data_IF_117659706209
#
_entry.id   IF_117659706209
#
_cell.length_a   1.000
_cell.length_b   1.000
_cell.length_c   1.000
_cell.angle_alpha   90.00
_cell.angle_beta   90.00
_cell.angle_gamma   90.00
#
_symmetry.space_group_name_H-M   'P 1'
#
loop_
_entity.id
_entity.type
_entity.pdbx_description
1 polymer ?
#
# COMPACT_ATOMS: atom_id res chain seq x y z
N UNK A 1 19.21 18.24 6.66
CA UNK A 1 19.19 18.77 8.16
C UNK A 1 17.77 18.77 9.32
N UNK A 2 16.58 18.54 8.88
CA UNK A 2 15.93 17.90 9.76
C UNK A 2 16.08 15.99 10.15
N UNK A 3 16.63 15.50 9.55
CA UNK A 3 17.08 14.09 9.36
C UNK A 3 18.32 13.56 9.93
N UNK A 4 19.21 14.78 10.40
CA UNK A 4 20.03 14.98 11.81
C UNK A 4 19.06 14.95 13.04
N UNK A 5 18.24 15.86 13.41
CA UNK A 5 17.31 16.16 14.18
C UNK A 5 16.58 15.10 14.41
N UNK A 6 15.82 14.37 13.96
CA UNK A 6 15.36 13.59 13.86
C UNK A 6 15.87 11.93 14.02
N UNK A 7 17.09 11.50 13.68
CA UNK A 7 18.05 10.72 13.64
C UNK A 7 17.61 9.66 12.68
N UNK A 8 16.50 10.35 11.50
CA UNK A 8 16.68 9.35 10.32
C UNK A 8 17.35 9.69 8.91
N UNK A 9 17.57 8.94 8.47
CA UNK A 9 18.47 8.44 7.34
C UNK A 9 17.32 8.97 5.77
N UNK A 10 16.20 9.29 6.36
CA UNK A 10 15.09 9.17 5.10
C UNK A 10 13.96 9.98 5.83
N UNK A 11 13.05 10.07 4.58
CA UNK A 11 11.39 10.70 4.61
C UNK A 11 10.36 9.81 4.29
N UNK A 12 9.45 9.75 5.42
CA UNK A 12 8.02 8.38 5.07
C UNK A 12 7.16 9.67 4.21
N UNK A 13 6.98 9.56 3.54
CA UNK A 13 5.70 10.06 2.76
C UNK A 13 4.68 9.75 2.75
N UNK A 14 4.41 9.76 4.17
CA UNK A 14 2.94 9.18 3.87
C UNK A 14 2.00 10.36 5.08
N UNK A 15 1.04 10.51 4.54
CA UNK A 15 -0.37 11.12 5.07
C UNK A 15 -0.93 10.55 5.64
N UNK A 16 -0.78 9.57 6.17
CA UNK A 16 -1.19 8.06 7.59
C UNK A 16 -1.08 8.80 8.84
N UNK A 17 -2.22 8.86 9.42
CA UNK A 17 -2.50 9.02 10.81
C UNK A 17 -1.21 8.25 11.37
N UNK A 18 -1.21 7.06 10.97
CA UNK A 18 -0.25 5.96 11.80
C UNK A 18 0.56 5.77 10.53
N UNK A 19 2.45 6.03 10.94
CA UNK A 19 3.12 5.61 10.55
C UNK A 19 3.18 4.12 9.05
N UNK A 20 3.65 4.50 8.08
CA UNK A 20 3.23 2.90 6.82
C UNK A 20 4.11 1.78 7.86
N UNK A 21 4.94 2.28 8.88
CA UNK A 21 5.85 1.51 9.28
C UNK A 21 6.08 0.94 10.75
N UNK A 22 4.69 1.80 11.25
CA UNK A 22 4.26 1.22 12.96
C UNK A 22 3.51 -0.03 12.78
N UNK A 23 4.27 -0.81 13.50
CA UNK A 23 3.66 -2.49 13.98
C UNK A 23 2.31 -2.05 14.70
N UNK A 24 1.45 -2.02 13.97
CA UNK A 24 -0.19 -1.80 14.71
C UNK A 24 -1.03 -2.95 13.81
N UNK A 25 -2.26 -3.59 14.37
CA UNK A 25 -2.99 -3.79 13.64
C UNK A 25 -3.78 -2.77 12.69
N UNK A 26 -4.54 -3.47 11.47
CA UNK A 26 -5.62 -3.34 10.27
C UNK A 26 -6.24 -2.30 11.03
N UNK A 27 -7.06 -3.35 12.29
CA UNK A 27 -8.14 -2.39 12.64
C UNK A 27 -7.74 -0.89 13.68
N UNK A 28 -6.64 -1.18 13.96
CA UNK A 28 -6.60 0.05 14.58
C UNK A 28 -5.74 1.41 13.45
N UNK A 29 -5.22 0.36 12.64
CA UNK A 29 -5.15 1.56 11.42
C UNK A 29 -6.70 2.05 10.49
N UNK A 30 -7.65 1.42 10.67
CA UNK A 30 -8.57 1.65 10.10
C UNK A 30 -9.43 2.71 11.44
N UNK A 31 -9.17 2.33 12.68
CA UNK A 31 -10.03 3.75 13.37
C UNK A 31 -9.51 4.79 13.75
N UNK A 32 -8.15 4.97 13.49
CA UNK A 32 -7.21 6.28 12.93
C UNK A 32 -7.90 6.96 11.71
N UNK A 33 -8.16 5.84 11.08
CA UNK A 33 -8.55 7.03 9.58
C UNK A 33 -10.01 7.53 9.87
N UNK A 34 -10.94 7.61 10.75
CA UNK A 34 -11.60 7.89 11.09
C UNK A 34 -12.08 9.59 11.42
N UNK A 35 -10.53 9.65 11.12
CA UNK A 35 -10.05 11.28 11.95
C UNK A 35 -9.99 11.82 10.35
N UNK A 36 -10.14 11.56 9.43
CA UNK A 36 -10.19 11.61 7.95
C UNK A 36 -11.24 12.19 7.78
N UNK A 37 -12.50 11.91 8.13
CA UNK A 37 -13.92 12.74 8.73
C UNK A 37 -13.80 13.56 8.93
N UNK A 38 -12.78 14.48 9.69
CA UNK A 38 -13.11 16.03 9.96
C UNK A 38 -12.09 16.91 9.34
N UNK A 39 -11.50 16.37 8.08
CA UNK A 39 -9.94 16.82 7.45
C UNK A 39 -11.11 17.06 6.16
N UNK A 40 -11.30 18.51 5.97
CA UNK A 40 -12.37 19.56 4.85
C UNK A 40 -11.23 19.29 3.22
N UNK A 41 -10.30 19.00 3.23
CA UNK A 41 -9.02 18.97 1.65
C UNK A 41 -9.17 17.23 1.48
N UNK A 42 -10.42 16.22 1.84
CA UNK A 42 -10.28 15.13 1.76
C UNK A 42 -9.03 14.26 2.35
N UNK A 43 -8.59 12.83 2.58
CA UNK A 43 -7.65 12.41 3.10
C UNK A 43 -8.13 10.71 2.48
N UNK A 44 -7.23 9.95 2.23
CA UNK A 44 -7.11 8.56 1.73
C UNK A 44 -6.34 7.56 2.70
N UNK A 45 -7.00 6.52 3.29
CA UNK A 45 -6.55 5.40 4.14
C UNK A 45 -5.70 4.56 3.12
N UNK A 46 -3.90 4.18 3.16
CA UNK A 46 -3.76 3.27 2.50
C UNK A 46 -3.67 1.87 3.36
N UNK A 47 -4.09 1.02 3.10
CA UNK A 47 -4.29 -0.42 3.46
C UNK A 47 -3.04 -1.22 2.57
N UNK A 48 -2.07 -1.64 3.40
CA UNK A 48 -0.89 -2.00 2.54
C UNK A 48 -1.04 -3.67 2.54
N UNK A 49 -1.31 -4.22 1.46
CA UNK A 49 -1.50 -5.93 1.40
C UNK A 49 -0.05 -6.62 1.29
N UNK A 50 -0.21 -7.81 2.25
CA UNK A 50 0.73 -8.98 2.05
C UNK A 50 0.88 -9.63 0.69
N UNK A 51 -0.97 -10.10 1.23
CA UNK A 51 -1.16 -10.98 -0.07
C UNK A 51 -2.42 -10.69 -0.41
N UNK A 52 -3.06 -11.20 -1.81
CA UNK A 52 -4.19 -10.93 -2.54
C UNK A 52 -4.82 -11.86 -1.40
N UNK A 53 -6.49 -10.85 -1.57
CA UNK A 53 -7.46 -11.61 -1.29
C UNK A 53 -7.68 -12.92 -1.88
N UNK A 54 -8.25 -13.66 -0.97
CA UNK A 54 -8.49 -15.31 -1.39
C UNK A 54 -9.82 -15.60 -2.26
N UNK A 55 -10.87 -14.58 -2.72
CA UNK A 55 -11.75 -14.53 -2.97
C UNK A 55 -12.33 -12.62 -3.05
N UNK A 56 -13.34 -12.73 -4.22
CA UNK A 56 -14.07 -11.05 -4.57
C UNK A 56 -15.01 -11.53 -3.46
N UNK A 57 -15.72 -12.04 -2.55
CA UNK A 57 -16.24 -12.61 -1.56
C UNK A 57 -16.09 -11.85 -0.68
N UNK A 58 -14.46 -12.41 -0.16
CA UNK A 58 -13.43 -11.68 0.80
C UNK A 58 -13.66 -10.03 0.83
N UNK A 59 -12.68 -9.86 -0.62
CA UNK A 59 -12.75 -8.62 -1.04
C UNK A 59 -13.64 -7.28 -0.77
N UNK A 60 -14.87 -7.96 -1.05
CA UNK A 60 -16.11 -7.16 -0.94
C UNK A 60 -16.50 -7.16 0.54
N UNK A 61 -16.32 -8.16 0.96
CA UNK A 61 -16.85 -8.20 2.70
C UNK A 61 -15.89 -7.02 3.14
N UNK A 62 -14.90 -7.29 3.32
CA UNK A 62 -13.83 -6.33 3.83
C UNK A 62 -14.01 -4.71 3.76
N UNK A 63 -14.35 -4.62 2.07
CA UNK A 63 -14.86 -3.36 1.34
C UNK A 63 -16.25 -2.66 2.68
N UNK A 64 -16.91 -3.11 2.81
CA UNK A 64 -18.05 -2.94 3.31
C UNK A 64 -17.94 -3.16 4.60
N UNK A 65 -16.93 -3.70 5.13
CA UNK A 65 -16.52 -3.54 6.53
C UNK A 65 -15.97 -2.07 7.00
N UNK A 66 -15.16 -1.57 5.90
CA UNK A 66 -14.52 -0.06 5.87
C UNK A 66 -15.93 0.83 5.74
N UNK A 67 -16.70 0.25 4.94
CA UNK A 67 -17.82 1.42 5.36
C UNK A 67 -18.49 1.83 6.03
N UNK A 68 -18.83 0.56 6.90
CA UNK A 68 -19.61 0.19 7.91
C UNK A 68 -18.95 1.20 9.05
N UNK A 69 -17.69 1.16 8.90
CA UNK A 69 -16.72 1.59 9.84
C UNK A 69 -16.49 3.35 9.91
N UNK A 70 -17.10 3.89 8.66
CA UNK A 70 -16.92 5.19 8.68
C UNK A 70 -15.72 5.67 7.80
N UNK A 71 -14.85 4.78 7.30
CA UNK A 71 -14.02 5.37 6.20
C UNK A 71 -14.69 5.30 5.08
N UNK A 72 -14.40 6.55 4.69
CA UNK A 72 -14.84 7.31 3.38
C UNK A 72 -14.14 7.14 2.16
N UNK A 73 -12.40 7.01 2.38
CA UNK A 73 -11.78 6.94 1.31
C UNK A 73 -10.46 6.28 1.15
N UNK A 74 -10.56 4.90 0.41
CA UNK A 74 -9.22 4.07 1.32
C UNK A 74 -8.62 3.30 -0.52
N UNK A 75 -7.43 3.06 -0.28
CA UNK A 75 -7.07 2.46 -0.87
C UNK A 75 -6.08 0.84 -0.82
N UNK A 76 -6.84 -0.08 -1.58
CA UNK A 76 -5.42 -1.52 -1.21
C UNK A 76 -4.21 -0.94 -1.88
N UNK A 77 -3.24 -1.79 -1.31
CA UNK A 77 -2.14 -1.56 -1.49
C UNK A 77 -0.95 -2.80 -1.87
N UNK A 78 -0.72 -3.53 -2.94
CA UNK A 78 -0.27 -4.93 -3.28
C UNK A 78 1.13 -5.01 -4.01
N UNK A 79 1.93 -5.34 -3.65
CA UNK A 79 2.97 -5.67 -5.15
C UNK A 79 1.97 -6.46 -5.93
N UNK A 80 2.40 -6.18 -7.22
CA UNK A 80 2.07 -5.98 -8.69
C UNK A 80 3.29 -7.09 -9.32
N UNK A 81 2.88 -7.86 -10.08
CA UNK A 81 4.12 -8.70 -11.06
C UNK A 81 3.89 -7.96 -12.13
N UNK A 82 5.26 -7.75 -12.93
CA UNK A 82 5.29 -7.14 -14.00
C UNK A 82 6.24 -8.14 -15.20
N UNK A 83 5.83 -8.03 -16.33
CA UNK A 83 6.20 -8.86 -17.39
C UNK A 83 7.46 -8.26 -18.38
N UNK A 84 8.18 -8.41 -19.20
CA UNK A 84 9.25 -7.35 -19.75
C UNK A 84 8.41 -6.96 -20.90
N UNK A 85 7.08 -7.32 -21.38
CA UNK A 85 6.19 -6.71 -21.83
C UNK A 85 5.25 -5.38 -21.11
N UNK A 86 5.61 -5.02 -19.85
CA UNK A 86 4.92 -3.98 -19.05
C UNK A 86 3.63 -4.46 -19.04
N UNK A 87 3.29 -5.66 -19.06
CA UNK A 87 2.06 -6.71 -18.26
C UNK A 87 2.05 -6.57 -17.05
N UNK A 88 0.71 -5.92 -16.47
CA UNK A 88 0.78 -6.18 -14.58
C UNK A 88 -0.22 -7.19 -14.31
N UNK A 89 0.03 -7.85 -13.79
CA UNK A 89 -0.33 -8.84 -13.17
C UNK A 89 -0.37 -9.69 -11.91
N UNK A 90 -0.94 -10.57 -11.65
CA UNK A 90 -0.50 -11.61 -10.09
C UNK A 90 0.22 -12.87 -10.42
N UNK A 91 0.75 -13.32 -9.59
CA UNK A 91 1.61 -14.17 -9.61
C UNK A 91 2.67 -14.94 -11.01
N UNK A 92 3.02 -16.21 -10.99
CA UNK A 92 4.47 -16.16 -11.87
C UNK A 92 4.36 -15.78 -13.37
N UNK A 93 3.07 -15.95 -13.94
CA UNK A 93 2.97 -15.64 -15.50
C UNK A 93 2.12 -14.68 -15.84
N UNK A 94 2.23 -14.19 -16.81
CA UNK A 94 1.53 -12.91 -16.98
C UNK A 94 0.24 -13.94 -17.87
N UNK A 95 -0.76 -13.63 -17.62
CA UNK A 95 -2.14 -13.72 -17.97
C UNK A 95 -2.34 -13.50 -19.71
N UNK A 96 -1.67 -11.91 -20.15
CA UNK A 96 -1.92 -11.57 -21.46
C UNK A 96 -0.54 -12.11 -22.21
N UNK A 97 0.40 -12.45 -22.25
CA UNK A 97 1.57 -12.88 -23.09
C UNK A 97 2.12 -14.21 -22.73
N UNK A 98 2.11 -14.85 -21.17
CA UNK A 98 2.43 -16.17 -20.88
C UNK A 98 3.91 -15.85 -20.43
N UNK A 99 4.43 -15.01 -20.42
CA UNK A 99 5.96 -14.19 -19.87
C UNK A 99 5.90 -14.44 -18.36
N UNK A 100 7.45 -14.85 -17.84
CA UNK A 100 7.39 -14.73 -16.54
C UNK A 100 7.11 -13.21 -15.64
N UNK A 101 7.32 -13.05 -14.76
CA UNK A 101 7.49 -11.72 -13.90
C UNK A 101 8.50 -11.63 -13.99
N UNK A 102 9.20 -10.42 -14.24
CA UNK A 102 10.14 -10.04 -14.41
C UNK A 102 11.16 -8.99 -13.39
N UNK A 103 9.61 -8.07 -12.78
CA UNK A 103 10.00 -6.78 -11.83
C UNK A 103 8.94 -7.07 -11.03
N UNK A 104 8.63 -6.39 -9.76
CA UNK A 104 7.86 -5.87 -8.79
C UNK A 104 7.47 -4.97 -9.26
N UNK A 105 5.76 -4.32 -9.14
CA UNK A 105 5.70 -2.86 -9.25
C UNK A 105 4.99 -3.19 -7.97
N UNK A 106 4.36 -1.75 -7.29
CA UNK A 106 3.63 -1.21 -5.97
C UNK A 106 3.30 0.26 -6.42
N UNK A 107 1.96 0.16 -5.96
CA UNK A 107 0.88 2.13 -6.02
C UNK A 107 1.50 2.77 -4.98
N UNK A 108 2.38 3.57 -5.50
CA UNK A 108 2.74 4.48 -4.50
C UNK A 108 1.75 5.89 -3.85
N UNK A 109 0.91 6.24 -4.83
CA UNK A 109 0.24 7.15 -4.04
C UNK A 109 -1.11 7.40 -5.03
N UNK A 110 -0.76 7.37 -6.27
CA UNK A 110 -2.12 7.80 -7.32
C UNK A 110 -1.38 6.59 -8.58
N UNK A 111 -0.10 5.78 -8.92
CA UNK A 111 0.58 5.36 -9.76
C UNK A 111 0.91 4.30 -9.07
N UNK A 112 1.13 3.33 -10.51
CA UNK A 112 2.18 2.11 -10.61
C UNK A 112 3.67 2.63 -10.61
N UNK A 113 4.40 1.91 -9.70
CA UNK A 113 5.88 2.48 -10.09
C UNK A 113 6.64 1.24 -10.15
N UNK A 114 7.70 0.86 -10.90
CA UNK A 114 8.43 -0.45 -10.51
C UNK A 114 8.96 -0.62 -9.65
N UNK A 115 9.93 -1.65 -8.73
CA UNK A 115 10.49 -1.48 -7.53
C UNK A 115 12.07 -1.04 -8.37
N UNK A 116 12.53 -1.48 -9.29
CA UNK A 116 14.16 -1.46 -10.13
C UNK A 116 13.85 0.37 -10.24
N UNK A 117 13.32 0.95 -10.22
CA UNK A 117 13.18 2.46 -10.70
C UNK A 117 12.96 3.53 -9.02
N UNK A 118 13.20 3.03 -8.32
CA UNK A 118 13.04 3.38 -6.68
C UNK A 118 14.63 3.69 -6.11
N UNK A 119 14.45 4.90 -5.92
CA UNK A 119 15.95 5.57 -5.50
C UNK A 119 16.02 4.61 -3.18
N UNK A 120 17.28 4.56 -3.20
CA UNK A 120 17.76 4.02 -2.00
C UNK A 120 16.63 4.63 -0.52
N UNK A 121 16.90 5.00 -0.47
CA UNK A 121 15.46 5.95 0.65
C UNK A 121 14.26 5.22 0.62
N UNK A 122 13.70 5.18 -1.02
CA UNK A 122 12.00 4.55 -0.87
C UNK A 122 12.14 3.10 -1.00
N UNK A 123 13.54 2.26 -1.27
CA UNK A 123 13.59 1.16 -1.07
C UNK A 123 13.22 0.42 0.39
N UNK A 124 14.04 1.71 1.02
CA UNK A 124 13.93 1.15 2.77
C UNK A 124 12.85 1.31 3.25
N UNK A 125 12.10 2.92 2.97
CA UNK A 125 10.63 2.98 3.29
C UNK A 125 9.81 1.55 2.85
N UNK A 126 9.76 1.05 1.98
CA UNK A 126 8.54 0.19 0.89
C UNK A 126 8.80 -1.48 2.28
N UNK A 127 10.69 -1.45 2.21
CA UNK A 127 11.06 -2.85 3.43
C UNK A 127 10.34 -2.84 4.71
N UNK A 128 10.37 -1.15 5.32
CA UNK A 128 9.87 -1.21 6.87
C UNK A 128 8.74 -0.97 6.40
N UNK A 129 7.55 -1.74 5.52
CA UNK A 129 6.05 -1.10 5.53
C UNK A 129 5.65 -2.53 6.66
N UNK A 130 4.46 -1.71 7.40
CA UNK A 130 3.66 -3.06 7.45
C UNK A 130 2.72 -3.22 6.54
N UNK A 131 2.95 -4.78 6.15
CA UNK A 131 1.91 -5.42 5.45
C UNK A 131 1.28 -6.26 6.16
N UNK A 132 -0.32 -6.41 5.82
CA UNK A 132 -1.41 -6.99 6.18
C UNK A 132 -1.73 -8.45 5.60
N UNK A 133 -2.40 -9.37 6.47
CA UNK A 133 -2.94 -10.28 5.95
C UNK A 133 -4.13 -10.30 6.54
N UNK A 134 -4.74 -10.31 5.26
CA UNK A 134 -6.38 -10.52 5.78
C UNK A 134 -7.22 -11.62 5.94
#
# INVERSE_FOLDING_TARGET
KIDKVLGKDYYIYGNQWIPLKENTSVLNRIDAAKLDNFCGGGAILHINLGENFNSFEDAWNFTVGLANKGVKYFSYISLIDICDNDHSFFGDTCTVCGEPSTSKGIKIVGYLVKQNSFKKQRKQELEERQMYSL
#
